data_IF_445151168599
#
_entry.id   IF_445151168599
#
_cell.length_a   1.000
_cell.length_b   1.000
_cell.length_c   1.000
_cell.angle_alpha   90.00
_cell.angle_beta   90.00
_cell.angle_gamma   90.00
#
_symmetry.space_group_name_H-M   'P 1'
#
loop_
_entity.id
_entity.type
_entity.pdbx_description
1 polymer ?
#
# COMPACT_ATOMS: atom_id res chain seq x y z
N UNK A 1 -30.47 -0.22 -2.56
CA UNK A 1 -29.50 0.83 -3.28
C UNK A 1 -29.33 1.70 -3.14
N UNK A 2 -28.34 2.45 -1.95
CA UNK A 2 -28.07 3.37 -1.47
C UNK A 2 -26.45 4.16 -2.22
N UNK A 3 -26.40 5.43 -3.04
CA UNK A 3 -25.58 5.63 -3.07
C UNK A 3 -25.68 7.19 -2.30
N UNK A 4 -24.48 7.21 -1.65
CA UNK A 4 -24.63 8.29 -0.85
C UNK A 4 -24.84 9.65 -1.76
N UNK A 5 -24.95 10.70 -1.41
CA UNK A 5 -25.21 12.13 -1.26
C UNK A 5 -23.61 13.11 -1.76
N UNK A 6 -23.62 13.70 -2.53
CA UNK A 6 -22.36 14.43 -2.28
C UNK A 6 -22.45 15.50 -0.87
N UNK A 7 -23.54 16.09 -0.59
CA UNK A 7 -23.27 16.85 1.09
C UNK A 7 -22.78 15.62 1.78
N UNK A 8 -23.10 14.39 1.97
CA UNK A 8 -22.75 13.04 3.08
C UNK A 8 -21.11 12.85 2.49
N UNK A 9 -20.52 13.07 1.11
CA UNK A 9 -19.37 13.14 0.72
C UNK A 9 -18.71 14.24 1.14
N UNK A 10 -19.13 15.58 1.09
CA UNK A 10 -18.05 16.32 1.92
C UNK A 10 -17.78 16.70 3.27
N UNK A 11 -18.78 16.19 3.88
CA UNK A 11 -18.54 16.11 5.39
C UNK A 11 -17.85 14.90 5.73
N UNK A 12 -17.40 13.90 4.95
CA UNK A 12 -16.55 12.91 4.94
C UNK A 12 -15.21 13.26 4.88
N UNK A 13 -14.90 14.12 3.91
CA UNK A 13 -13.62 14.80 3.82
C UNK A 13 -13.04 15.85 4.93
N UNK A 14 -13.92 16.24 5.44
CA UNK A 14 -13.28 17.58 6.57
C UNK A 14 -13.30 17.02 7.46
N UNK A 15 -13.75 15.69 8.20
CA UNK A 15 -13.66 14.76 9.57
C UNK A 15 -11.63 14.05 9.54
N UNK A 16 -11.47 14.98 10.30
CA UNK A 16 -10.16 14.34 11.42
C UNK A 16 -9.86 13.20 11.42
N UNK A 17 -9.48 11.75 10.70
CA UNK A 17 -8.87 10.78 10.80
C UNK A 17 -10.15 10.06 11.68
N UNK A 18 -11.08 10.23 11.59
CA UNK A 18 -12.26 9.60 12.18
C UNK A 18 -13.04 8.29 10.95
N UNK A 19 -12.37 7.45 11.23
CA UNK A 19 -13.53 6.55 10.08
C UNK A 19 -15.02 5.99 10.64
N UNK A 20 -15.99 7.27 10.49
CA UNK A 20 -17.25 7.33 10.77
C UNK A 20 -17.92 6.08 10.38
N UNK A 21 -18.33 5.44 11.78
CA UNK A 21 -19.49 4.31 11.44
C UNK A 21 -20.78 4.21 10.22
N UNK A 22 -20.36 5.42 9.38
CA UNK A 22 -21.50 5.73 8.55
C UNK A 22 -20.88 5.31 6.69
N UNK A 23 -19.35 5.62 7.04
CA UNK A 23 -18.68 5.04 5.69
C UNK A 23 -18.84 3.27 5.75
N UNK A 24 -18.33 2.92 6.95
CA UNK A 24 -18.89 1.47 6.84
C UNK A 24 -20.29 1.22 6.67
N UNK A 25 -21.17 1.87 6.77
CA UNK A 25 -22.66 1.78 6.07
C UNK A 25 -22.79 1.42 4.66
N UNK A 26 -22.23 2.46 3.76
CA UNK A 26 -21.54 2.28 2.41
C UNK A 26 -21.35 1.19 1.50
N UNK A 27 -20.26 0.72 2.48
CA UNK A 27 -19.48 -0.15 2.22
C UNK A 27 -19.75 -1.90 3.23
N UNK A 28 -20.65 -1.74 3.65
CA UNK A 28 -20.94 -2.94 4.59
C UNK A 28 -21.60 -4.04 3.70
N UNK A 29 -22.17 -4.17 2.57
CA UNK A 29 -22.52 -4.80 1.95
C UNK A 29 -21.01 -5.71 1.00
N UNK A 30 -20.11 -4.60 0.66
CA UNK A 30 -18.52 -5.65 0.65
C UNK A 30 -17.83 -6.19 1.51
N UNK A 31 -18.14 -5.21 2.35
CA UNK A 31 -17.32 -6.20 3.77
C UNK A 31 -17.68 -7.72 3.94
N UNK A 32 -19.09 -8.10 3.72
CA UNK A 32 -19.38 -8.98 3.20
C UNK A 32 -19.33 -10.15 2.42
N UNK A 33 -18.68 -9.68 1.64
CA UNK A 33 -17.89 -10.69 0.81
C UNK A 33 -16.42 -10.59 0.38
N UNK A 34 -16.32 -11.65 1.77
CA UNK A 34 -14.96 -12.61 1.83
C UNK A 34 -14.58 -13.61 0.67
N UNK A 35 -13.68 -13.68 0.29
CA UNK A 35 -12.66 -12.92 -0.12
C UNK A 35 -12.99 -11.83 -1.21
N UNK A 36 -12.56 -10.25 -0.81
CA UNK A 36 -12.67 -9.07 -1.85
C UNK A 36 -12.00 -9.07 -2.68
N UNK A 37 -12.22 -8.86 -3.82
CA UNK A 37 -11.82 -9.10 -5.21
C UNK A 37 -10.71 -7.87 -5.50
N UNK A 38 -9.38 -7.81 -6.18
CA UNK A 38 -8.93 -6.33 -6.27
C UNK A 38 -9.27 -5.64 -7.15
N UNK A 39 -10.17 -5.97 -8.15
CA UNK A 39 -10.72 -4.94 -8.92
C UNK A 39 -12.06 -4.09 -7.68
N UNK A 40 -12.37 -4.60 -7.08
CA UNK A 40 -13.81 -4.02 -6.04
C UNK A 40 -12.66 -3.15 -5.70
N UNK A 41 -11.83 -3.96 -4.38
CA UNK A 41 -10.84 -3.32 -3.43
C UNK A 41 -10.16 -1.44 -4.18
N UNK A 42 -9.66 -1.85 -5.79
CA UNK A 42 -9.31 -0.95 -6.26
C UNK A 42 -9.97 0.31 -6.38
N UNK A 43 -11.13 -0.04 -7.03
CA UNK A 43 -12.28 0.91 -7.10
C UNK A 43 -12.69 1.58 -6.34
N UNK A 44 -13.25 0.93 -4.81
CA UNK A 44 -13.40 1.53 -3.55
C UNK A 44 -12.31 2.53 -2.85
N UNK A 45 -11.20 1.97 -3.32
CA UNK A 45 -9.65 3.09 -2.67
C UNK A 45 -10.04 4.22 -3.92
N UNK A 46 -10.08 4.10 -5.28
CA UNK A 46 -9.82 5.38 -5.65
C UNK A 46 -10.99 6.52 -5.70
N UNK A 47 -12.30 5.22 -5.38
CA UNK A 47 -13.55 6.26 -5.38
C UNK A 47 -13.44 7.18 -3.79
N UNK A 48 -12.80 6.57 -2.64
CA UNK A 48 -12.63 7.52 -2.00
C UNK A 48 -12.07 8.62 -1.68
N UNK A 49 -10.42 7.93 -1.95
CA UNK A 49 -9.48 8.67 -2.25
C UNK A 49 -9.40 9.76 -3.19
N UNK A 50 -10.01 9.90 -4.43
CA UNK A 50 -10.63 10.39 -5.59
C UNK A 50 -9.22 10.59 -6.47
N UNK A 51 -8.45 9.56 -6.31
CA UNK A 51 -7.18 9.93 -6.92
C UNK A 51 -7.18 8.35 -7.73
N UNK A 52 -6.21 7.87 -8.65
CA UNK A 52 -6.32 7.01 -9.68
C UNK A 52 -5.63 5.84 -8.28
N UNK A 53 -5.99 4.35 -8.19
CA UNK A 53 -5.27 3.54 -7.47
C UNK A 53 -5.63 2.61 -8.72
N UNK A 54 -4.65 1.91 -8.26
CA UNK A 54 -4.23 0.27 -8.95
C UNK A 54 -3.48 -0.77 -7.94
N UNK A 55 -4.18 -1.84 -8.25
CA UNK A 55 -3.93 -3.31 -7.15
C UNK A 55 -2.97 -4.19 -8.08
N UNK A 56 -1.67 -4.29 -7.97
CA UNK A 56 -1.25 -5.46 -8.21
C UNK A 56 -1.01 -6.51 -7.54
N UNK A 57 -1.20 -7.78 -7.83
CA UNK A 57 -1.22 -8.55 -7.24
C UNK A 57 -0.59 -9.90 -7.58
N UNK A 58 0.21 -10.42 -6.58
CA UNK A 58 0.90 -11.19 -6.32
C UNK A 58 2.69 -11.23 -6.56
N UNK A 59 2.44 -10.26 -5.81
CA UNK A 59 3.77 -8.79 -5.59
C UNK A 59 5.14 -9.93 -4.70
N UNK A 60 6.33 -10.61 -5.17
CA UNK A 60 7.23 -11.14 -4.65
C UNK A 60 7.93 -10.51 -3.95
N UNK A 61 8.35 -11.28 -2.57
CA UNK A 61 9.39 -10.62 -1.37
C UNK A 61 9.71 -11.88 -0.79
N UNK A 62 11.33 -11.32 -0.66
CA UNK A 62 12.13 -12.22 0.44
C UNK A 62 11.23 -12.39 1.35
N UNK A 63 11.45 -13.86 2.05
CA UNK A 63 10.96 -14.51 3.20
C UNK A 63 12.00 -14.42 4.06
N UNK A 64 12.66 -13.93 5.29
CA UNK A 64 13.40 -14.93 5.84
C UNK A 64 12.63 -16.86 6.38
N UNK A 65 13.76 -17.17 6.16
CA UNK A 65 13.17 -18.79 6.55
C UNK A 65 13.29 -18.97 8.31
N UNK A 66 12.77 -19.11 8.98
CA UNK A 66 12.79 -19.16 10.59
C UNK A 66 13.97 -20.01 10.87
N UNK A 67 14.73 -19.89 11.41
CA UNK A 67 16.06 -20.73 12.42
C UNK A 67 15.51 -22.09 12.13
N UNK A 68 14.45 -22.78 12.87
CA UNK A 68 14.02 -23.86 13.28
C UNK A 68 13.74 -24.71 12.16
N UNK A 69 13.38 -24.04 10.60
CA UNK A 69 13.00 -24.30 9.78
C UNK A 69 14.39 -24.45 8.45
N UNK A 70 14.99 -24.15 9.14
CA UNK A 70 16.70 -24.44 8.19
C UNK A 70 17.30 -25.58 8.09
N UNK A 71 17.45 -26.31 7.28
CA UNK A 71 18.31 -27.43 6.85
C UNK A 71 19.62 -27.61 7.37
N UNK A 72 19.49 -28.52 8.75
CA UNK A 72 21.02 -28.24 9.21
C UNK A 72 21.34 -29.80 9.05
N UNK A 73 22.77 -29.90 8.82
CA UNK A 73 23.80 -31.09 8.62
C UNK A 73 23.84 -31.85 10.02
N UNK A 74 23.17 -33.15 10.11
CA UNK A 74 23.54 -34.02 11.59
C UNK A 74 22.44 -34.29 12.40
N UNK A 75 20.46 -33.13 11.89
CA UNK A 75 19.91 -33.30 12.53
C UNK A 75 18.68 -34.05 11.62
N UNK A 76 18.02 -33.43 11.24
CA UNK A 76 16.49 -33.79 10.28
C UNK A 76 17.13 -34.65 9.25
N UNK A 77 16.81 -35.51 8.25
CA UNK A 77 16.90 -35.59 6.56
C UNK A 77 16.21 -35.09 6.26
N UNK A 78 16.95 -34.00 5.73
CA UNK A 78 16.43 -33.13 4.41
C UNK A 78 16.21 -33.59 2.57
N UNK A 79 15.83 -33.91 2.10
CA UNK A 79 15.26 -34.05 0.81
C UNK A 79 15.11 -33.27 -0.73
N UNK A 80 16.01 -33.45 -1.12
CA UNK A 80 15.89 -31.74 -1.79
C UNK A 80 14.42 -31.94 -3.29
N UNK A 81 13.92 -30.83 -3.62
CA UNK A 81 12.63 -31.06 -4.09
C UNK A 81 11.25 -31.45 -3.13
N UNK A 82 11.65 -32.54 -1.97
CA UNK A 82 10.68 -32.33 -1.00
C UNK A 82 10.49 -31.59 0.44
N UNK A 83 11.90 -31.51 0.86
CA UNK A 83 11.77 -30.93 2.25
C UNK A 83 12.54 -29.87 2.36
N UNK A 84 14.02 -29.98 1.53
CA UNK A 84 15.19 -29.34 1.74
C UNK A 84 15.18 -27.69 1.16
N UNK A 85 14.83 -26.64 1.81
CA UNK A 85 14.95 -25.31 1.14
C UNK A 85 16.20 -24.83 1.16
N UNK A 86 16.89 -24.29 0.13
CA UNK A 86 18.37 -23.99 -0.25
C UNK A 86 18.41 -21.96 0.38
N UNK A 87 19.20 -21.94 0.75
CA UNK A 87 19.40 -20.79 1.87
C UNK A 87 18.53 -20.06 2.54
N UNK A 88 18.94 -19.07 3.40
CA UNK A 88 18.20 -18.01 4.63
C UNK A 88 17.06 -17.91 4.09
N UNK A 89 16.53 -17.41 3.01
CA UNK A 89 15.52 -16.77 2.60
C UNK A 89 14.42 -18.00 1.13
N UNK A 90 13.58 -17.28 1.10
CA UNK A 90 12.28 -18.07 0.81
C UNK A 90 11.56 -17.05 -0.37
N UNK A 91 11.54 -16.99 -1.77
CA UNK A 91 10.72 -16.21 -2.53
C UNK A 91 9.40 -16.31 -2.45
N UNK A 92 8.66 -15.99 -2.02
CA UNK A 92 7.02 -15.70 -1.98
C UNK A 92 6.27 -14.79 -3.02
N UNK A 93 4.79 -14.81 -3.09
CA UNK A 93 4.70 -13.95 -4.21
C UNK A 93 2.82 -14.43 -3.67
N UNK A 94 2.50 -15.00 -2.65
CA UNK A 94 0.96 -15.04 -2.52
C UNK A 94 1.04 -14.41 -1.27
N UNK A 95 1.61 -13.70 -0.52
CA UNK A 95 1.39 -13.33 0.69
C UNK A 95 1.04 -11.56 0.45
N UNK A 96 1.39 -11.24 -0.86
CA UNK A 96 1.40 -9.52 -0.79
C UNK A 96 0.92 -9.18 -2.51
N UNK A 97 0.80 -7.85 -1.63
CA UNK A 97 0.37 -7.04 -2.74
C UNK A 97 0.65 -5.40 -2.86
N UNK A 98 0.59 -4.93 -4.06
CA UNK A 98 1.04 -3.61 -4.44
C UNK A 98 -0.56 -2.74 -4.24
N UNK A 99 -0.23 -1.46 -3.99
CA UNK A 99 -1.07 -0.69 -3.79
C UNK A 99 -0.36 0.55 -4.34
N UNK A 100 -0.54 1.27 -5.75
CA UNK A 100 0.33 2.17 -6.21
C UNK A 100 -0.88 3.12 -6.84
N UNK A 101 -0.78 4.22 -5.82
CA UNK A 101 -1.28 5.28 -5.80
C UNK A 101 -1.17 7.06 -6.72
N UNK A 102 -1.99 6.81 -7.44
CA UNK A 102 -1.31 8.07 -8.65
C UNK A 102 -1.72 8.11 -10.08
N UNK A 103 -1.19 8.80 -10.64
CA UNK A 103 -0.25 9.98 -10.66
C UNK A 103 -1.14 11.15 -9.18
N UNK A 104 -0.62 11.82 -8.43
CA UNK A 104 -0.67 13.04 -7.51
C UNK A 104 -0.11 13.54 -7.89
N UNK A 105 -0.80 15.07 -7.20
CA UNK A 105 -0.31 16.50 -6.77
C UNK A 105 1.03 16.24 -5.34
N UNK A 106 1.40 17.54 -6.01
CA UNK A 106 2.74 17.42 -4.68
C UNK A 106 1.74 17.15 -2.81
N UNK A 107 0.75 18.22 -2.80
CA UNK A 107 0.11 18.22 -1.70
C UNK A 107 -0.51 16.53 -1.32
N UNK A 108 -1.24 15.79 -2.10
CA UNK A 108 -1.78 14.93 -2.15
C UNK A 108 -0.81 13.64 -1.50
N UNK A 109 0.68 13.62 -2.57
CA UNK A 109 1.70 12.94 -2.25
C UNK A 109 2.01 12.83 -0.99
N UNK A 110 1.97 14.00 -0.21
CA UNK A 110 2.81 14.36 0.55
C UNK A 110 1.76 13.75 2.18
N UNK A 111 0.50 14.03 1.89
CA UNK A 111 -0.72 13.10 2.55
C UNK A 111 -0.52 11.93 2.72
N UNK A 112 -0.17 11.15 1.25
CA UNK A 112 -0.02 9.74 1.72
C UNK A 112 1.37 9.00 1.72
N UNK A 113 2.32 10.40 2.11
CA UNK A 113 3.52 9.92 3.25
C UNK A 113 3.02 9.55 4.63
N UNK A 114 4.41 8.18 4.88
CA UNK A 114 4.01 7.29 6.12
C UNK A 114 3.55 8.59 7.60
N UNK A 115 2.49 8.17 8.66
CA UNK A 115 2.17 9.20 9.36
C UNK A 115 1.12 10.29 8.63
N UNK A 116 0.99 10.17 7.24
CA UNK A 116 -0.17 11.40 6.85
C UNK A 116 -1.28 10.83 6.89
N UNK A 117 -2.18 11.57 6.82
CA UNK A 117 -3.90 11.69 7.16
C UNK A 117 -4.31 10.71 6.45
N UNK A 118 -4.11 11.04 4.91
CA UNK A 118 -4.39 9.96 3.84
C UNK A 118 -3.81 8.47 4.03
N UNK A 119 -2.32 8.38 4.26
CA UNK A 119 -1.64 7.15 4.68
C UNK A 119 -2.54 6.22 6.18
N UNK A 120 -2.79 6.67 6.50
CA UNK A 120 -3.47 6.60 8.18
C UNK A 120 -5.12 5.76 7.94
N UNK A 121 -5.81 6.67 7.05
CA UNK A 121 -6.96 6.17 6.16
C UNK A 121 -6.88 4.85 5.34
N UNK A 122 -6.02 5.34 4.42
CA UNK A 122 -5.29 3.87 3.90
C UNK A 122 -5.31 2.48 4.49
N UNK A 123 -4.37 2.90 5.39
CA UNK A 123 -4.52 1.36 6.34
C UNK A 123 -6.00 1.18 7.32
N UNK A 124 -6.53 1.72 7.64
CA UNK A 124 -7.79 1.41 8.25
C UNK A 124 -8.59 0.80 7.04
N UNK A 125 -8.83 1.04 6.07
CA UNK A 125 -9.77 1.09 4.67
C UNK A 125 -9.14 -0.70 4.51
N UNK A 126 -7.89 -0.83 4.60
CA UNK A 126 -7.34 -2.03 4.05
C UNK A 126 -7.66 -3.21 5.10
N UNK A 127 -7.46 -2.50 6.60
CA UNK A 127 -8.18 -3.36 7.69
C UNK A 127 -9.61 -3.84 7.75
N UNK A 128 -9.91 -2.90 7.29
CA UNK A 128 -11.73 -3.04 7.34
C UNK A 128 -11.91 -3.95 5.83
N UNK A 129 -11.96 -3.76 4.97
CA UNK A 129 -12.24 -4.29 3.73
C UNK A 129 -11.12 -5.74 3.49
N UNK A 130 -9.95 -6.29 3.32
CA UNK A 130 -9.33 -6.71 3.63
C UNK A 130 -8.40 -7.90 4.20
N UNK A 131 -9.01 -7.28 5.34
CA UNK A 131 -8.29 -7.71 6.89
C UNK A 131 -6.64 -7.47 6.92
N UNK A 132 -5.83 -8.26 7.93
CA UNK A 132 -4.72 -8.57 7.78
C UNK A 132 -4.21 -9.96 7.25
N UNK A 133 -4.66 -10.26 6.25
CA UNK A 133 -4.06 -11.44 5.64
C UNK A 133 -3.00 -11.45 4.84
N UNK A 134 -3.11 -10.30 4.06
CA UNK A 134 -1.87 -10.18 3.42
C UNK A 134 -0.90 -8.41 3.37
N UNK A 135 0.58 -8.63 3.39
CA UNK A 135 1.36 -7.42 3.38
C UNK A 135 0.82 -6.93 2.05
N UNK A 136 0.93 -5.29 2.12
CA UNK A 136 0.62 -4.35 1.54
C UNK A 136 1.66 -3.45 1.42
N UNK A 137 2.43 -3.43 0.32
CA UNK A 137 3.41 -2.58 -0.08
C UNK A 137 2.40 -0.99 -0.98
N UNK A 138 2.75 0.00 -0.47
CA UNK A 138 1.99 0.94 -0.66
C UNK A 138 3.34 1.68 -2.10
N UNK A 139 3.18 2.03 -3.33
CA UNK A 139 3.59 2.75 -4.07
C UNK A 139 3.36 3.70 -4.64
N UNK A 140 3.97 5.10 -4.14
CA UNK A 140 3.42 6.61 -4.37
C UNK A 140 3.63 7.14 -6.28
N UNK A 141 2.97 7.51 -6.49
CA UNK A 141 3.36 7.99 -7.90
C UNK A 141 2.76 9.64 -8.21
N UNK A 142 3.73 10.40 -7.96
CA UNK A 142 3.92 11.87 -8.11
C UNK A 142 4.07 12.28 -9.53
N UNK A 143 2.92 13.34 -9.81
CA UNK A 143 2.77 14.09 -11.12
C UNK A 143 4.64 14.25 -11.53
N UNK A 144 4.91 14.50 -12.88
CA UNK A 144 5.73 14.50 -13.38
C UNK A 144 6.12 16.42 -13.40
N UNK A 145 4.89 16.63 -13.15
CA UNK A 145 5.08 18.49 -13.18
C UNK A 145 4.99 18.60 -12.02
N UNK A 146 5.01 17.76 -10.92
CA UNK A 146 5.08 18.10 -9.58
C UNK A 146 6.24 18.05 -8.87
N UNK A 147 7.27 17.24 -9.61
CA UNK A 147 8.53 16.97 -9.54
C UNK A 147 9.53 18.09 -9.54
N UNK A 148 9.69 18.44 -8.18
CA UNK A 148 11.09 19.66 -7.51
C UNK A 148 12.05 19.26 -7.47
N UNK A 149 12.92 20.09 -7.52
CA UNK A 149 14.29 19.59 -6.80
C UNK A 149 14.25 20.17 -5.37
N UNK A 150 15.24 19.05 -4.88
CA UNK A 150 15.37 19.36 -3.18
C UNK A 150 16.46 20.48 -3.00
N UNK A 151 16.06 21.13 -2.06
CA UNK A 151 16.61 22.59 -1.41
C UNK A 151 16.86 22.42 -0.16
N UNK A 152 18.37 21.87 0.08
CA UNK A 152 19.17 21.83 1.44
C UNK A 152 18.54 22.48 2.58
N UNK A 153 17.75 22.03 3.64
CA UNK A 153 16.93 22.70 4.93
C UNK A 153 15.48 23.14 4.46
N UNK A 154 14.89 22.64 3.23
CA UNK A 154 13.51 22.88 3.23
C UNK A 154 12.81 21.59 3.73
N UNK A 155 13.49 20.72 4.31
CA UNK A 155 12.70 19.74 5.12
C UNK A 155 12.49 18.28 3.43
N UNK A 156 12.65 18.28 2.95
CA UNK A 156 12.97 16.97 1.90
C UNK A 156 13.76 15.61 2.32
N UNK A 157 12.74 14.65 2.43
CA UNK A 157 13.07 13.49 3.29
C UNK A 157 13.77 12.45 1.78
N UNK A 158 15.01 12.04 2.33
CA UNK A 158 15.60 10.83 1.39
C UNK A 158 14.61 9.69 1.16
N UNK A 159 14.83 9.00 0.45
CA UNK A 159 13.46 7.71 -0.18
C UNK A 159 11.66 8.01 -0.17
N UNK A 160 11.70 9.64 -0.18
CA UNK A 160 10.56 10.08 -0.27
C UNK A 160 10.18 10.74 -0.92
N UNK A 161 10.68 12.21 -1.11
CA UNK A 161 10.48 13.26 -1.28
C UNK A 161 11.63 14.40 -1.79
N UNK A 162 12.86 13.76 -1.75
CA UNK A 162 14.41 14.46 -1.94
C UNK A 162 14.22 14.00 -3.66
N UNK A 163 14.23 14.80 -4.42
CA UNK A 163 14.53 14.38 -5.67
C UNK A 163 16.15 15.45 -6.49
N UNK A 164 16.99 15.18 -6.88
CA UNK A 164 17.88 15.72 -7.78
C UNK A 164 17.34 15.98 -8.90
N UNK A 165 17.17 17.31 -9.26
CA UNK A 165 16.63 17.69 -10.97
C UNK A 165 17.36 18.41 -11.22
N UNK A 166 17.73 18.19 -12.22
CA UNK A 166 19.29 18.96 -12.96
C UNK A 166 18.16 19.70 -14.60
N UNK A 167 17.01 19.27 -14.67
CA UNK A 167 16.09 19.62 -15.70
C UNK A 167 14.61 19.07 -15.24
N UNK A 168 13.50 19.29 -15.90
CA UNK A 168 12.25 19.05 -15.71
C UNK A 168 11.84 17.55 -15.79
N UNK A 169 11.40 16.76 -15.17
CA UNK A 169 11.27 14.96 -15.08
C UNK A 169 10.57 14.89 -16.76
N UNK A 170 10.87 13.83 -17.02
CA UNK A 170 10.66 12.91 -18.18
C UNK A 170 9.01 12.46 -18.14
N UNK A 171 9.11 11.92 -16.84
CA UNK A 171 7.95 10.87 -15.99
C UNK A 171 7.53 11.42 -15.30
N UNK A 172 6.27 10.41 -14.77
CA UNK A 172 5.53 10.40 -12.95
C UNK A 172 6.91 9.68 -12.39
N UNK A 173 6.97 10.15 -11.24
CA UNK A 173 8.20 9.46 -10.44
C UNK A 173 7.77 8.29 -9.29
N UNK A 174 7.69 6.89 -9.67
CA UNK A 174 7.37 6.45 -8.41
C UNK A 174 8.20 5.35 -7.15
N UNK A 175 9.05 6.46 -7.12
CA UNK A 175 10.22 6.18 -6.12
C UNK A 175 9.84 5.39 -5.07
N UNK A 176 8.89 6.22 -4.10
CA UNK A 176 8.47 6.18 -2.87
C UNK A 176 7.62 5.10 -2.47
N UNK A 177 7.86 4.14 -1.70
CA UNK A 177 7.58 3.01 -1.38
C UNK A 177 7.49 2.57 0.35
N UNK A 178 6.23 2.06 0.90
CA UNK A 178 6.07 1.25 2.28
C UNK A 178 5.50 0.42 2.41
N UNK A 179 5.74 -0.40 3.44
CA UNK A 179 5.01 -1.57 3.45
C UNK A 179 4.15 -1.45 4.66
N UNK A 180 2.49 -1.46 4.38
CA UNK A 180 1.62 -2.25 5.62
C UNK A 180 1.32 -3.57 5.96
N UNK A 181 1.25 -4.04 7.51
CA UNK A 181 0.90 -5.23 7.37
C UNK A 181 2.02 -5.76 7.30
N UNK A 182 3.07 -5.84 7.98
CA UNK A 182 4.23 -6.52 7.90
C UNK A 182 4.05 -7.71 8.69
N UNK A 183 4.02 -9.07 8.43
CA UNK A 183 4.42 -10.00 8.56
C UNK A 183 5.72 -10.84 9.44
N UNK A 184 5.92 -10.54 10.46
CA UNK A 184 7.16 -11.07 11.16
C UNK A 184 7.33 -12.53 11.08
#
# INVERSE_FOLDING_TARGET
AGVPSDEVRDSLAAGAGGVLDEAVAGYALAARHRPMSAAYLQRTLSDYFRVPVKIDQFVGKWYDVPPDQLSVLGEVNAVLGATALVGERVWQRDMRARIVVGPLSKRDYEAFLPGGAQAVALERMLTLLAGVTLEYEVRLVLKRTEVGASVLGAGSRLGWDAFLCTRDADEDRSDARYELHVIH
#
